data_IF_385390419025
#
_entry.id   IF_385390419025
#
_cell.length_a   1.000
_cell.length_b   1.000
_cell.length_c   1.000
_cell.angle_alpha   90.00
_cell.angle_beta   90.00
_cell.angle_gamma   90.00
#
_symmetry.space_group_name_H-M   'P 1'
#
loop_
_entity.id
_entity.type
_entity.pdbx_description
1 polymer ?
#
# COMPACT_ATOMS: atom_id res chain seq x y z
N UNK A 1 -23.25 40.25 18.43
CA UNK A 1 -22.04 39.22 17.37
C UNK A 1 -21.57 38.50 18.09
N UNK A 2 -21.47 38.24 19.36
CA UNK A 2 -20.48 37.17 19.72
C UNK A 2 -21.55 35.76 19.61
N UNK A 3 -22.26 35.39 19.48
CA UNK A 3 -23.18 34.05 19.22
C UNK A 3 -23.01 33.30 18.24
N UNK A 4 -22.79 34.41 16.50
CA UNK A 4 -23.28 33.64 15.62
C UNK A 4 -21.51 33.51 15.46
N UNK A 5 -20.20 33.97 15.56
CA UNK A 5 -18.88 33.42 15.68
C UNK A 5 -19.04 31.89 15.79
N UNK A 6 -19.13 31.88 17.06
CA UNK A 6 -19.61 30.34 18.21
C UNK A 6 -19.87 29.23 17.38
N UNK A 7 -20.90 29.63 16.63
CA UNK A 7 -21.63 28.69 15.79
C UNK A 7 -20.93 28.31 14.30
N UNK A 8 -20.23 29.42 14.04
CA UNK A 8 -19.40 28.55 12.97
C UNK A 8 -18.35 28.03 13.05
N UNK A 9 -17.54 28.62 14.32
CA UNK A 9 -16.00 27.67 14.91
C UNK A 9 -16.78 26.16 14.78
N UNK A 10 -18.01 25.96 14.91
CA UNK A 10 -18.32 24.51 15.32
C UNK A 10 -18.83 23.58 14.49
N UNK A 11 -19.15 24.25 13.62
CA UNK A 11 -19.71 23.83 12.07
C UNK A 11 -18.17 23.38 10.97
N UNK A 12 -16.86 24.59 11.22
CA UNK A 12 -16.16 25.04 11.20
C UNK A 12 -15.27 22.84 11.63
N UNK A 13 -15.37 23.16 12.69
CA UNK A 13 -14.68 22.44 13.33
C UNK A 13 -15.38 20.39 13.13
N UNK A 14 -16.62 20.75 12.81
CA UNK A 14 -17.27 19.34 13.06
C UNK A 14 -17.24 18.90 11.43
N UNK A 15 -16.90 20.37 10.32
CA UNK A 15 -16.06 19.93 8.81
C UNK A 15 -15.17 19.09 8.89
N UNK A 16 -13.89 19.96 9.56
CA UNK A 16 -12.60 19.38 9.95
C UNK A 16 -12.75 18.21 10.63
N UNK A 17 -13.31 17.68 11.50
CA UNK A 17 -13.53 16.31 11.81
C UNK A 17 -14.13 15.78 10.84
N UNK A 18 -14.96 15.81 9.84
CA UNK A 18 -15.52 15.16 9.21
C UNK A 18 -14.61 14.70 7.87
N UNK A 19 -13.81 15.65 7.40
CA UNK A 19 -12.62 15.55 6.50
C UNK A 19 -12.10 14.24 6.86
N UNK A 20 -12.08 13.81 8.54
CA UNK A 20 -10.73 13.00 8.77
C UNK A 20 -11.24 11.81 9.06
N UNK A 21 -12.97 11.55 8.51
CA UNK A 21 -13.57 10.08 8.42
C UNK A 21 -13.49 9.17 7.37
N UNK A 22 -12.64 9.33 6.71
CA UNK A 22 -12.41 8.68 5.26
C UNK A 22 -12.83 7.02 6.13
N UNK A 23 -13.29 6.09 5.66
CA UNK A 23 -12.78 4.73 6.07
C UNK A 23 -11.37 4.62 5.58
N UNK A 24 -10.51 4.18 6.50
CA UNK A 24 -8.98 3.93 6.20
C UNK A 24 -8.79 2.92 5.38
N UNK A 25 -8.35 3.71 3.74
CA UNK A 25 -8.05 2.14 2.78
C UNK A 25 -6.94 1.56 3.36
N UNK A 26 -6.76 0.41 3.06
CA UNK A 26 -5.53 0.21 3.10
C UNK A 26 -4.64 0.63 2.10
N UNK A 27 -3.46 1.56 2.83
CA UNK A 27 -2.50 1.94 1.94
C UNK A 27 -0.84 1.29 1.96
N UNK A 28 -0.20 0.78 1.17
CA UNK A 28 0.92 0.65 1.62
C UNK A 28 1.78 1.75 1.04
N UNK A 29 2.67 2.97 0.92
CA UNK A 29 3.22 3.50 -0.03
C UNK A 29 5.17 3.64 0.38
N UNK A 30 5.34 3.66 -0.64
CA UNK A 30 6.93 2.84 -0.56
C UNK A 30 7.61 3.96 -1.11
N UNK A 31 8.90 4.60 -0.45
CA UNK A 31 9.15 5.88 -0.74
C UNK A 31 10.62 5.69 -1.03
N UNK A 32 11.34 5.44 -2.58
CA UNK A 32 13.11 5.25 -2.37
C UNK A 32 13.44 7.16 -2.28
N UNK A 33 14.76 6.43 -0.90
CA UNK A 33 15.66 7.77 -1.06
C UNK A 33 16.94 7.54 -1.21
N UNK A 34 18.13 7.98 -0.71
CA UNK A 34 19.03 7.73 -1.80
C UNK A 34 20.10 7.06 -1.33
N UNK A 35 20.13 6.36 0.03
CA UNK A 35 20.24 5.51 0.36
C UNK A 35 19.99 3.91 0.86
N UNK A 36 18.48 4.21 1.37
CA UNK A 36 17.05 3.34 1.68
C UNK A 36 15.90 3.56 0.77
N UNK A 37 14.99 2.52 1.03
CA UNK A 37 13.65 2.51 1.04
C UNK A 37 12.74 2.75 2.20
N UNK A 38 11.92 3.86 2.35
CA UNK A 38 10.96 3.76 3.03
C UNK A 38 9.94 2.93 2.70
N UNK A 39 9.48 2.05 4.13
CA UNK A 39 7.85 1.36 3.85
C UNK A 39 6.93 1.95 4.86
N UNK A 40 5.85 1.98 4.24
CA UNK A 40 5.03 2.29 5.27
C UNK A 40 3.94 1.30 4.76
N UNK A 41 2.81 1.03 5.69
CA UNK A 41 2.06 0.01 5.10
C UNK A 41 0.72 0.22 6.11
N UNK A 42 -0.19 0.52 6.18
CA UNK A 42 -1.57 0.85 6.69
C UNK A 42 -2.94 -0.59 5.91
N UNK A 43 -2.70 -1.71 6.80
CA UNK A 43 -3.34 -2.89 6.34
C UNK A 43 -4.70 -2.91 7.63
N UNK A 44 -6.03 -2.79 6.47
CA UNK A 44 -7.25 -2.88 7.25
C UNK A 44 -8.03 -4.01 6.56
N UNK A 45 -8.52 -4.80 7.80
CA UNK A 45 -9.13 -5.81 7.46
C UNK A 45 -10.78 -5.38 8.28
N UNK A 46 -11.70 -5.53 7.37
CA UNK A 46 -13.08 -5.38 7.44
C UNK A 46 -13.78 -6.39 7.75
N UNK A 47 -14.18 -6.53 9.09
CA UNK A 47 -15.22 -7.58 9.48
C UNK A 47 -16.34 -7.73 10.53
N UNK A 48 -17.14 -8.90 10.83
CA UNK A 48 -18.24 -8.64 11.48
C UNK A 48 -18.21 -10.07 12.24
N UNK A 49 -16.97 -11.01 12.01
CA UNK A 49 -17.12 -12.52 12.14
C UNK A 49 -17.03 -12.84 13.34
N UNK A 50 -15.94 -11.80 14.31
CA UNK A 50 -15.60 -11.57 15.59
C UNK A 50 -16.10 -10.95 16.55
N UNK A 51 -16.13 -11.34 18.02
CA UNK A 51 -16.41 -10.28 19.40
C UNK A 51 -15.00 -9.60 19.52
N UNK A 52 -14.16 -9.22 18.95
CA UNK A 52 -12.93 -8.88 19.60
C UNK A 52 -13.09 -7.56 20.16
N UNK A 53 -12.80 -8.07 21.50
CA UNK A 53 -12.56 -6.26 22.52
C UNK A 53 -12.03 -4.86 21.48
N UNK A 54 -12.18 -4.08 21.79
CA UNK A 54 -11.67 -2.66 21.15
C UNK A 54 -10.82 -2.43 21.64
N UNK A 55 -9.36 -2.45 21.50
CA UNK A 55 -8.21 -1.76 22.05
C UNK A 55 -6.79 -1.27 20.88
N UNK A 56 -6.13 -0.52 21.08
CA UNK A 56 -4.95 0.14 20.47
C UNK A 56 -3.63 -0.29 21.23
N UNK A 57 -2.94 -1.24 20.47
CA UNK A 57 -1.89 -1.28 20.85
C UNK A 57 -0.47 -0.80 20.05
N UNK A 58 0.36 -0.07 20.71
CA UNK A 58 1.81 0.16 20.46
C UNK A 58 2.56 -1.66 20.56
N UNK A 59 3.46 -1.78 20.04
CA UNK A 59 4.25 -2.80 19.68
C UNK A 59 5.71 -2.73 20.68
N UNK A 60 5.70 -3.30 21.85
CA UNK A 60 6.72 -2.99 22.73
C UNK A 60 8.12 -3.76 22.20
N UNK A 61 9.00 -3.22 23.02
CA UNK A 61 10.38 -3.95 22.39
C UNK A 61 10.22 -5.59 22.22
N UNK A 62 9.94 -6.56 22.45
CA UNK A 62 9.98 -8.31 22.55
C UNK A 62 8.91 -8.30 21.48
N UNK A 63 7.96 -7.96 21.32
CA UNK A 63 7.17 -8.00 20.09
C UNK A 63 7.65 -7.52 18.62
N UNK A 64 8.15 -6.14 19.05
CA UNK A 64 8.69 -5.59 17.39
C UNK A 64 9.89 -6.51 17.07
N UNK A 65 10.74 -6.57 18.49
CA UNK A 65 11.65 -7.82 17.83
C UNK A 65 12.01 -9.27 17.33
N UNK A 66 10.32 -9.75 18.22
CA UNK A 66 9.84 -10.86 17.05
C UNK A 66 9.56 -10.87 15.61
N UNK A 67 8.42 -9.66 15.01
CA UNK A 67 8.19 -8.68 14.07
C UNK A 67 9.35 -8.60 13.31
N UNK A 68 10.48 -7.95 13.62
CA UNK A 68 11.32 -7.52 12.98
C UNK A 68 12.40 -8.85 12.61
N UNK A 69 12.53 -9.83 12.77
CA UNK A 69 13.11 -10.99 12.70
C UNK A 69 12.40 -11.69 11.32
N UNK A 70 10.99 -11.41 11.55
CA UNK A 70 10.16 -12.34 10.73
C UNK A 70 10.24 -11.62 8.98
N UNK A 71 9.82 -10.43 9.46
CA UNK A 71 9.74 -9.51 7.94
C UNK A 71 11.01 -9.72 7.48
N UNK A 72 12.18 -9.06 8.28
CA UNK A 72 13.67 -9.68 8.07
C UNK A 72 13.79 -10.90 7.31
N UNK A 73 13.23 -12.28 7.63
CA UNK A 73 13.17 -13.16 7.41
C UNK A 73 12.58 -13.55 5.71
N UNK A 74 11.25 -12.71 5.73
CA UNK A 74 10.40 -12.67 4.80
C UNK A 74 10.93 -11.72 3.45
N UNK A 75 11.59 -10.18 3.60
CA UNK A 75 12.02 -9.89 3.06
C UNK A 75 13.39 -10.19 2.18
N UNK A 76 14.32 -10.88 3.14
CA UNK A 76 15.32 -11.77 2.70
C UNK A 76 15.37 -12.91 1.59
N UNK A 77 14.25 -13.75 1.95
CA UNK A 77 13.74 -14.25 0.71
C UNK A 77 13.24 -14.37 -0.94
N UNK A 78 13.15 -12.75 -0.37
CA UNK A 78 12.80 -12.36 -1.99
C UNK A 78 14.22 -11.25 -2.66
N UNK A 79 14.92 -10.98 -1.97
CA UNK A 79 16.00 -10.23 -2.14
C UNK A 79 17.29 -10.45 -0.66
N UNK A 80 17.89 -11.23 -0.66
CA UNK A 80 19.35 -11.60 0.35
C UNK A 80 20.14 -10.98 0.96
N UNK A 81 20.20 -9.64 -0.36
CA UNK A 81 21.02 -8.52 0.42
C UNK A 81 20.30 -7.40 1.35
N UNK A 82 19.16 -7.33 1.09
CA UNK A 82 18.12 -7.06 2.03
C UNK A 82 17.79 -6.88 3.64
N UNK A 83 17.82 -6.00 3.84
CA UNK A 83 17.77 -5.25 5.43
C UNK A 83 17.01 -4.97 6.09
N UNK A 84 16.10 -4.99 6.96
CA UNK A 84 15.18 -3.81 7.72
C UNK A 84 16.05 -2.79 9.01
N UNK A 85 15.35 -2.18 9.10
CA UNK A 85 15.76 -0.76 10.09
C UNK A 85 14.51 0.40 10.38
N UNK A 86 14.54 0.33 11.91
CA UNK A 86 13.78 1.24 12.51
C UNK A 86 12.51 0.94 12.40
N UNK A 87 12.05 -0.35 12.69
CA UNK A 87 11.17 -0.88 12.43
C UNK A 87 9.41 0.06 13.62
N UNK A 88 8.35 0.22 13.17
CA UNK A 88 7.66 0.56 14.02
C UNK A 88 6.35 -0.11 13.72
N UNK A 89 5.43 -0.47 14.87
CA UNK A 89 4.36 -1.05 14.62
C UNK A 89 2.99 -1.00 15.39
N UNK A 90 2.26 -0.58 15.17
CA UNK A 90 0.93 -0.54 16.21
C UNK A 90 0.23 -1.83 15.39
N UNK A 91 -1.09 -1.96 16.15
CA UNK A 91 -2.31 -2.91 15.97
C UNK A 91 -3.41 -1.89 16.16
N UNK A 92 -4.26 -1.58 15.91
CA UNK A 92 -6.25 -0.84 16.38
C UNK A 92 -7.27 -1.80 15.94
N UNK A 93 -7.88 -2.81 17.05
CA UNK A 93 -8.85 -3.51 16.69
C UNK A 93 -9.89 -2.65 17.21
N UNK A 94 -11.29 -3.06 16.39
CA UNK A 94 -12.44 -2.57 16.39
C UNK A 94 -13.68 -3.85 16.40
N UNK A 95 -15.14 -3.92 16.74
CA UNK A 95 -15.77 -4.59 16.09
C UNK A 95 -16.29 -5.09 15.06
N UNK A 96 -15.40 -4.24 14.46
CA UNK A 96 -15.81 -4.19 12.52
C UNK A 96 -14.99 -4.42 12.23
N UNK A 97 -13.76 -3.80 12.24
CA UNK A 97 -12.30 -4.02 11.91
C UNK A 97 -10.89 -4.10 12.97
N UNK A 98 -9.61 -4.49 12.03
CA UNK A 98 -8.54 -4.44 12.69
C UNK A 98 -7.65 -3.85 11.58
N UNK A 99 -7.23 -3.14 11.97
CA UNK A 99 -5.70 -2.27 11.32
C UNK A 99 -4.25 -2.49 11.85
N UNK A 100 -3.46 -2.77 10.66
CA UNK A 100 -1.82 -2.64 11.39
C UNK A 100 -1.38 -1.80 10.55
N UNK A 101 -0.33 -0.46 11.53
CA UNK A 101 0.44 -0.53 10.54
C UNK A 101 1.77 -0.18 10.96
N UNK A 102 2.44 -0.55 9.82
CA UNK A 102 3.78 -0.63 9.81
C UNK A 102 4.76 0.23 9.33
N UNK A 103 5.82 0.37 9.74
CA UNK A 103 7.13 1.34 9.17
C UNK A 103 7.94 0.76 9.49
N UNK A 104 9.16 1.18 8.34
CA UNK A 104 10.50 0.68 8.37
C UNK A 104 11.36 1.13 7.21
N UNK A 105 12.55 1.12 7.56
CA UNK A 105 13.29 1.33 6.34
C UNK A 105 13.89 -0.11 5.65
N UNK A 106 14.03 0.01 4.57
CA UNK A 106 14.59 -1.39 3.87
C UNK A 106 16.04 -0.72 3.40
N UNK A 107 17.25 -1.62 3.60
CA UNK A 107 18.65 -1.44 3.15
C UNK A 107 19.11 -2.62 1.89
N UNK A 108 19.87 -2.06 1.64
CA UNK A 108 20.83 -3.72 1.09
C UNK A 108 19.79 -3.80 -0.52
N UNK A 109 18.65 -3.20 -0.93
CA UNK A 109 17.98 -3.07 -2.04
C UNK A 109 18.14 -2.00 -3.65
N UNK A 110 19.41 -1.21 -3.11
CA UNK A 110 19.58 -0.11 -3.70
C UNK A 110 21.88 -0.53 -4.27
N UNK A 111 21.14 -0.20 -5.81
CA UNK A 111 22.60 0.13 -6.52
C UNK A 111 22.98 1.28 -7.08
N UNK A 112 23.85 2.03 -6.53
CA UNK A 112 24.31 2.84 -7.13
C UNK A 112 25.25 2.81 -8.53
N UNK A 113 25.39 3.42 -9.78
CA UNK A 113 26.34 3.32 -10.90
C UNK A 113 25.79 4.80 -11.75
N UNK A 114 27.37 5.22 -11.23
CA UNK A 114 27.81 6.61 -11.92
C UNK A 114 26.79 7.25 -11.85
N UNK A 115 25.80 7.91 -12.66
CA UNK A 115 24.61 8.56 -12.55
C UNK A 115 23.60 8.31 -12.57
N UNK A 116 23.45 6.87 -11.83
CA UNK A 116 21.89 6.08 -11.81
C UNK A 116 21.84 5.29 -10.57
N UNK A 117 20.70 5.97 -10.04
CA UNK A 117 20.29 5.07 -8.71
C UNK A 117 19.06 3.85 -9.46
N UNK A 118 19.49 2.54 -9.09
CA UNK A 118 18.64 1.82 -9.59
C UNK A 118 18.07 0.90 -8.14
N UNK A 119 16.99 1.01 -7.93
CA UNK A 119 16.43 0.26 -6.59
C UNK A 119 15.48 -1.55 -7.03
N UNK A 120 15.90 -2.09 -6.75
CA UNK A 120 15.24 -3.28 -6.39
C UNK A 120 14.31 -3.68 -5.99
N UNK A 121 12.95 -3.83 -6.13
CA UNK A 121 11.51 -3.64 -5.48
C UNK A 121 11.09 -4.90 -5.68
N UNK A 122 12.42 -5.98 -5.76
CA UNK A 122 11.77 -7.34 -6.01
C UNK A 122 11.18 -7.99 -4.72
N UNK A 123 11.69 -7.08 -3.34
CA UNK A 123 11.15 -7.49 -2.35
C UNK A 123 9.91 -7.04 -1.86
N UNK A 124 9.10 -6.58 -2.41
CA UNK A 124 7.88 -5.92 -2.40
C UNK A 124 6.70 -6.74 -1.99
N UNK A 125 7.18 -7.92 -2.72
CA UNK A 125 6.18 -9.11 -2.30
C UNK A 125 6.37 -9.98 -0.88
N UNK A 126 6.84 -9.83 -0.28
CA UNK A 126 6.87 -10.92 0.88
C UNK A 126 5.96 -11.19 1.46
N UNK A 127 6.11 -12.15 2.67
CA UNK A 127 4.90 -13.01 3.05
C UNK A 127 5.47 -13.36 4.44
N UNK A 128 4.87 -13.21 6.00
CA UNK A 128 5.36 -13.38 6.77
C UNK A 128 4.30 -14.85 7.02
N UNK A 129 5.10 -15.66 7.19
CA UNK A 129 3.86 -16.95 7.94
C UNK A 129 3.91 -17.17 9.91
N UNK A 130 4.79 -16.31 10.15
CA UNK A 130 4.58 -16.71 11.20
C UNK A 130 3.45 -16.26 12.36
N UNK A 131 2.84 -16.76 13.25
CA UNK A 131 2.06 -16.29 14.20
C UNK A 131 2.18 -15.06 14.62
N UNK A 132 1.34 -14.10 14.69
CA UNK A 132 1.68 -12.60 15.78
C UNK A 132 0.46 -12.57 16.44
N UNK A 133 0.43 -13.15 17.89
CA UNK A 133 -0.26 -13.06 18.75
C UNK A 133 -0.53 -11.38 19.59
N UNK A 134 -0.94 -10.96 20.20
CA UNK A 134 -0.95 -9.70 21.11
C UNK A 134 -2.89 -9.57 21.90
N UNK A 135 -2.25 -9.73 22.78
CA UNK A 135 -3.00 -9.75 24.13
C UNK A 135 -4.20 -10.76 23.60
N UNK A 136 -3.68 -11.73 23.20
CA UNK A 136 -4.82 -13.10 23.49
C UNK A 136 -5.19 -13.21 21.60
N UNK A 137 -4.71 -11.94 20.77
CA UNK A 137 -5.26 -11.93 19.59
C UNK A 137 -4.28 -12.54 18.66
N UNK A 138 -4.78 -12.95 17.79
CA UNK A 138 -3.50 -13.91 16.39
C UNK A 138 -4.32 -13.19 15.45
N UNK A 139 -3.28 -12.17 14.60
CA UNK A 139 -3.71 -10.89 13.94
C UNK A 139 -2.93 -10.97 12.74
N UNK A 140 -1.69 -11.55 12.59
CA UNK A 140 -1.78 -12.34 11.00
C UNK A 140 -2.43 -13.58 10.27
N UNK A 141 -2.78 -14.66 10.96
CA UNK A 141 -3.28 -16.00 10.76
C UNK A 141 -4.74 -15.97 11.19
N UNK A 142 -5.48 -14.65 10.68
CA UNK A 142 -7.16 -14.42 11.30
C UNK A 142 -7.73 -15.34 10.91
N UNK A 143 -7.30 -15.93 9.68
CA UNK A 143 -8.13 -16.91 8.76
C UNK A 143 -8.79 -17.89 9.40
N UNK A 144 -7.76 -18.63 9.87
CA UNK A 144 -7.16 -19.64 10.59
C UNK A 144 -7.54 -19.98 11.76
N UNK A 145 -7.46 -18.14 12.11
CA UNK A 145 -8.43 -18.61 13.78
C UNK A 145 -9.50 -18.09 14.39
N UNK A 146 -10.18 -17.15 13.41
CA UNK A 146 -11.56 -17.31 13.35
C UNK A 146 -12.28 -17.65 12.05
N UNK A 147 -12.25 -17.29 10.88
CA UNK A 147 -12.76 -17.65 9.83
C UNK A 147 -13.12 -19.36 9.68
N UNK A 148 -12.18 -20.02 10.19
CA UNK A 148 -12.01 -21.72 9.98
C UNK A 148 -12.98 -22.12 11.48
N UNK A 149 -13.51 -21.90 12.26
CA UNK A 149 -14.08 -22.32 13.34
C UNK A 149 -15.40 -21.75 12.61
N UNK A 150 -16.05 -20.48 12.57
CA UNK A 150 -16.86 -19.76 11.96
C UNK A 150 -17.67 -21.36 10.64
N UNK A 151 -16.98 -21.33 9.74
CA UNK A 151 -17.24 -22.12 8.44
C UNK A 151 -17.32 -23.65 8.86
N UNK A 152 -16.23 -24.60 10.31
CA UNK A 152 -16.63 -25.36 10.94
C UNK A 152 -17.90 -25.75 11.29
N UNK A 153 -18.44 -24.56 11.61
CA UNK A 153 -19.79 -24.43 12.77
C UNK A 153 -21.31 -24.68 11.89
N UNK A 154 -21.31 -24.24 10.32
CA UNK A 154 -21.67 -24.24 9.36
C UNK A 154 -21.73 -25.21 8.32
N UNK A 155 -20.64 -25.80 7.96
CA UNK A 155 -19.97 -26.38 6.96
C UNK A 155 -21.51 -27.67 6.72
N UNK A 156 -21.92 -28.11 7.54
CA UNK A 156 -23.33 -29.14 7.45
C UNK A 156 -24.93 -28.85 7.41
N UNK A 157 -24.64 -27.28 7.34
CA UNK A 157 -25.93 -26.62 7.67
C UNK A 157 -26.17 -26.24 5.86
N UNK A 158 -27.40 -26.65 5.46
CA UNK A 158 -28.17 -26.38 4.52
C UNK A 158 -28.81 -25.23 4.04
N UNK A 159 -28.77 -24.43 5.53
CA UNK A 159 -29.24 -22.89 5.58
C UNK A 159 -28.22 -21.84 4.93
N UNK A 160 -26.73 -22.34 5.15
CA UNK A 160 -25.39 -21.67 4.77
C UNK A 160 -24.88 -21.29 3.89
N UNK A 161 -24.44 -20.82 3.04
CA UNK A 161 -23.93 -20.10 1.69
C UNK A 161 -23.00 -19.33 2.13
N UNK A 162 -21.51 -19.75 1.20
CA UNK A 162 -20.16 -19.06 1.16
C UNK A 162 -20.08 -18.71 -0.20
N UNK A 163 -19.54 -17.23 0.00
CA UNK A 163 -19.66 -16.85 -0.88
C UNK A 163 -17.91 -16.34 -1.02
N UNK A 164 -17.38 -16.33 -1.85
CA UNK A 164 -15.91 -15.26 -2.59
C UNK A 164 -16.56 -13.97 -3.63
N UNK A 165 -15.99 -13.10 -3.60
CA UNK A 165 -15.92 -11.84 -4.40
C UNK A 165 -17.41 -11.43 -4.31
N UNK A 166 -17.92 -11.87 -3.22
CA UNK A 166 -19.57 -11.45 -3.25
C UNK A 166 -20.54 -11.96 -4.88
N UNK A 167 -19.69 -12.49 -5.77
CA UNK A 167 -20.09 -13.10 -6.92
C UNK A 167 -19.94 -15.11 -7.01
N UNK A 168 -19.48 -15.51 -6.53
CA UNK A 168 -18.92 -16.69 -6.52
C UNK A 168 -19.38 -17.91 -4.98
N UNK A 169 -20.38 -18.72 -5.28
CA UNK A 169 -20.81 -19.34 -4.28
C UNK A 169 -19.24 -20.52 -4.26
N UNK A 170 -19.25 -20.70 -3.18
CA UNK A 170 -18.29 -21.75 -2.80
C UNK A 170 -18.55 -22.68 -2.06
N UNK A 171 -17.50 -24.07 -1.82
CA UNK A 171 -17.84 -25.00 -1.15
C UNK A 171 -17.57 -24.84 0.07
N UNK A 172 -18.01 -25.75 1.38
CA UNK A 172 -17.54 -25.22 2.58
C UNK A 172 -16.23 -25.82 2.63
N UNK A 173 -15.26 -26.52 1.65
CA UNK A 173 -13.95 -26.69 2.04
C UNK A 173 -13.06 -26.05 1.04
N UNK A 174 -13.88 -25.29 0.30
CA UNK A 174 -12.61 -24.44 -0.54
C UNK A 174 -13.09 -23.39 0.09
N UNK A 175 -14.32 -22.65 0.76
CA UNK A 175 -13.99 -21.63 1.74
C UNK A 175 -12.37 -22.51 3.24
N UNK A 176 -13.16 -23.08 3.42
CA UNK A 176 -12.17 -23.66 4.60
C UNK A 176 -10.61 -23.58 4.32
N UNK A 177 -9.92 -23.82 2.62
CA UNK A 177 -8.74 -23.72 2.26
C UNK A 177 -8.95 -22.25 2.04
N UNK A 178 -8.90 -21.11 2.00
CA UNK A 178 -9.00 -19.84 1.31
C UNK A 178 -8.77 -19.32 3.07
N UNK A 179 -9.64 -19.95 4.09
CA UNK A 179 -9.44 -19.19 5.31
C UNK A 179 -8.22 -19.34 5.93
N UNK A 180 -7.54 -20.90 5.77
CA UNK A 180 -6.40 -21.18 6.57
C UNK A 180 -4.73 -20.64 5.31
N UNK A 181 -5.33 -20.50 4.27
CA UNK A 181 -3.76 -19.44 3.59
C UNK A 181 -4.11 -18.04 3.68
N UNK A 182 -5.04 -17.49 4.52
CA UNK A 182 -5.05 -15.73 4.92
C UNK A 182 -4.22 -15.50 5.86
N UNK A 183 -3.28 -14.59 5.51
CA UNK A 183 -2.66 -14.11 6.40
C UNK A 183 -2.57 -12.28 6.34
N UNK A 184 -2.76 -11.87 7.00
CA UNK A 184 -3.23 -10.22 7.28
C UNK A 184 -1.72 -9.77 7.00
N UNK A 185 -0.51 -9.94 7.07
CA UNK A 185 0.86 -10.23 6.35
C UNK A 185 1.40 -10.45 5.27
N UNK A 186 0.74 -10.53 4.06
CA UNK A 186 0.76 -10.98 2.94
C UNK A 186 0.65 -9.80 1.77
N UNK A 187 2.20 -9.85 1.13
CA UNK A 187 1.76 -9.15 0.28
C UNK A 187 2.20 -9.67 -1.41
N UNK A 188 2.09 -10.56 -1.66
CA UNK A 188 2.42 -11.37 -2.72
C UNK A 188 1.66 -10.55 -3.72
N UNK A 189 0.56 -9.99 -3.49
CA UNK A 189 -0.15 -9.10 -4.78
C UNK A 189 0.72 -8.70 -5.94
N UNK A 190 1.48 -7.51 -4.35
CA UNK A 190 2.51 -6.75 -4.90
C UNK A 190 3.16 -7.19 -5.79
N UNK A 191 3.47 -8.64 -6.34
CA UNK A 191 4.08 -9.21 -7.12
C UNK A 191 4.06 -8.87 -8.75
N UNK A 192 3.49 -8.01 -8.67
CA UNK A 192 3.15 -7.51 -10.41
C UNK A 192 4.27 -6.48 -10.74
N UNK A 193 5.01 -7.23 -12.05
CA UNK A 193 6.07 -6.19 -12.27
C UNK A 193 5.45 -4.71 -12.28
N UNK A 194 6.69 -3.64 -11.74
CA UNK A 194 6.53 -2.38 -11.97
C UNK A 194 6.38 -1.59 -12.96
N UNK A 195 6.65 -2.49 -14.20
CA UNK A 195 6.22 -1.71 -15.65
C UNK A 195 5.22 -1.72 -16.30
N UNK A 196 4.13 -2.57 -15.39
CA UNK A 196 2.66 -2.69 -15.42
C UNK A 196 1.93 -1.91 -14.55
N UNK A 197 2.88 -1.15 -13.57
CA UNK A 197 1.90 -0.10 -12.75
C UNK A 197 1.34 1.18 -13.57
N UNK A 198 -0.13 1.55 -12.56
CA UNK A 198 -0.07 2.74 -13.71
C UNK A 198 1.23 3.97 -12.90
N UNK A 199 1.78 4.72 -14.11
CA UNK A 199 2.70 5.06 -13.53
C UNK A 199 2.43 6.76 -14.22
N UNK A 200 2.63 7.74 -13.29
CA UNK A 200 2.54 9.40 -13.48
C UNK A 200 4.03 10.12 -13.10
N UNK A 201 3.88 11.02 -13.58
CA UNK A 201 4.83 12.20 -13.28
C UNK A 201 4.78 13.68 -13.24
N UNK A 202 5.32 14.03 -12.19
CA UNK A 202 4.88 15.42 -11.31
C UNK A 202 5.89 16.29 -11.90
N UNK A 203 5.80 16.92 -12.93
CA UNK A 203 6.87 17.70 -13.40
C UNK A 203 6.75 18.91 -12.08
N UNK A 204 6.13 19.84 -11.33
CA UNK A 204 6.01 20.74 -10.13
C UNK A 204 6.79 19.91 -9.49
N UNK A 205 6.59 18.79 -8.69
CA UNK A 205 7.62 18.04 -7.77
C UNK A 205 8.27 17.08 -8.23
N UNK A 206 8.58 17.15 -9.29
CA UNK A 206 9.79 16.51 -9.65
C UNK A 206 9.60 15.01 -9.31
N UNK A 207 8.43 14.61 -9.54
CA UNK A 207 8.05 13.01 -8.38
C UNK A 207 7.68 12.00 -9.79
N UNK A 208 7.94 10.81 -9.62
CA UNK A 208 7.43 9.75 -10.61
C UNK A 208 6.84 9.02 -9.24
N UNK A 209 5.34 8.69 -9.51
CA UNK A 209 4.70 8.04 -8.98
C UNK A 209 4.16 6.78 -9.53
N UNK A 210 4.45 5.50 -8.83
CA UNK A 210 3.52 3.88 -9.35
C UNK A 210 2.77 3.48 -8.85
N UNK A 211 1.45 3.60 -8.95
CA UNK A 211 0.31 3.21 -8.52
C UNK A 211 -0.10 2.11 -9.03
N UNK A 212 -0.27 0.73 -7.89
CA UNK A 212 -0.99 -0.77 -8.07
C UNK A 212 -2.13 -0.77 -7.14
N UNK A 213 -3.30 -0.99 -7.60
CA UNK A 213 -4.51 -1.11 -7.06
C UNK A 213 -5.22 -2.48 -7.12
N UNK A 214 -4.67 -3.51 -6.55
CA UNK A 214 -4.48 -5.49 -6.19
C UNK A 214 -6.16 -5.39 -6.37
N UNK A 215 -6.55 -6.85 -7.02
CA UNK A 215 -7.70 -7.49 -6.39
C UNK A 215 -7.74 -7.83 -4.62
N UNK A 216 -8.98 -7.74 -4.30
CA UNK A 216 -8.73 -8.16 -2.60
C UNK A 216 -8.46 -9.03 -2.32
N UNK A 217 -7.27 -9.60 -1.52
CA UNK A 217 -6.73 -10.57 -0.65
C UNK A 217 -7.59 -11.23 -0.16
N UNK A 218 -9.00 -10.89 0.19
CA UNK A 218 -10.05 -11.72 0.92
C UNK A 218 -11.15 -10.70 0.80
N UNK A 219 -12.27 -11.32 0.45
CA UNK A 219 -13.70 -10.96 0.26
C UNK A 219 -14.62 -11.89 0.18
N UNK A 220 -14.65 -12.44 1.61
CA UNK A 220 -15.81 -13.51 1.96
C UNK A 220 -16.93 -13.25 2.25
N UNK A 221 -18.05 -13.72 2.16
CA UNK A 221 -19.07 -13.67 3.01
C UNK A 221 -19.77 -14.93 3.40
N UNK A 222 -20.22 -15.26 4.33
CA UNK A 222 -21.28 -16.50 4.59
C UNK A 222 -22.60 -15.45 5.24
N UNK A 223 -23.32 -16.45 4.42
CA UNK A 223 -24.43 -15.89 4.59
C UNK A 223 -25.71 -17.05 5.61
N UNK A 224 -26.43 -17.08 6.56
CA UNK A 224 -26.92 -17.78 7.13
C UNK A 224 -28.40 -17.37 7.56
N UNK A 225 -29.43 -18.51 7.24
CA UNK A 225 -30.64 -18.30 7.50
C UNK A 225 -30.86 -19.03 9.04
N UNK A 226 -31.32 -18.34 9.41
CA UNK A 226 -31.62 -19.31 11.30
C UNK A 226 -33.39 -18.35 11.23
N UNK A 227 -34.29 -19.29 11.07
CA UNK A 227 -35.48 -19.14 10.73
C UNK A 227 -35.97 -18.28 10.10
N UNK A 228 -36.43 -16.86 10.62
CA UNK A 228 -36.97 -15.87 9.79
C UNK A 228 -36.69 -14.52 9.66
N UNK A 229 -34.57 -15.38 10.60
CA UNK A 229 -33.61 -14.28 10.17
C UNK A 229 -32.66 -14.49 9.27
N UNK A 230 -31.99 -13.30 8.39
CA UNK A 230 -30.26 -13.87 7.94
C UNK A 230 -29.69 -13.01 8.51
N UNK A 231 -28.59 -13.70 8.83
CA UNK A 231 -27.24 -13.07 9.41
C UNK A 231 -26.28 -13.25 8.45
N UNK A 232 -24.73 -12.11 8.26
CA UNK A 232 -24.19 -12.26 7.35
C UNK A 232 -23.20 -11.70 7.65
N UNK A 233 -21.92 -12.30 7.56
CA UNK A 233 -20.69 -12.73 8.24
C UNK A 233 -19.56 -12.27 7.47
N UNK A 234 -18.98 -10.99 7.23
CA UNK A 234 -18.10 -10.50 5.80
C UNK A 234 -17.02 -10.43 6.56
N UNK A 235 -15.70 -10.93 5.82
CA UNK A 235 -14.46 -10.57 5.84
C UNK A 235 -13.66 -10.37 4.71
N UNK A 236 -13.38 -9.03 4.86
CA UNK A 236 -12.82 -7.80 3.41
C UNK A 236 -11.85 -7.51 3.81
N UNK A 237 -10.81 -7.62 2.89
CA UNK A 237 -9.31 -6.63 2.95
C UNK A 237 -9.15 -6.28 1.21
N UNK A 238 -8.79 -5.00 1.40
CA UNK A 238 -8.42 -4.57 -0.43
C UNK A 238 -6.99 -4.20 0.07
N UNK A 239 -6.15 -4.42 -0.74
CA UNK A 239 -4.44 -4.05 -1.05
C UNK A 239 -4.77 -2.64 -2.08
N UNK A 240 -3.93 -1.78 -2.16
CA UNK A 240 -3.36 -0.61 -2.60
C UNK A 240 -1.45 -0.27 -2.82
N UNK A 241 -0.76 -0.14 -3.34
CA UNK A 241 0.14 0.15 -3.42
C UNK A 241 0.70 1.41 -4.33
N UNK A 242 1.15 2.11 -3.60
CA UNK A 242 2.16 3.61 -4.12
C UNK A 242 3.16 3.57 -3.96
N UNK A 243 4.02 3.81 -5.01
CA UNK A 243 5.68 3.97 -4.93
C UNK A 243 5.79 5.32 -5.20
N UNK A 244 6.37 5.98 -4.36
CA UNK A 244 7.07 7.34 -4.76
C UNK A 244 8.52 7.67 -5.13
N UNK A 245 9.04 8.24 -6.28
CA UNK A 245 10.42 8.43 -6.69
C UNK A 245 10.61 9.84 -6.89
N UNK A 246 11.87 10.02 -6.21
CA UNK A 246 12.41 11.74 -7.04
C UNK A 246 12.90 11.55 -8.22
N UNK A 247 12.64 12.34 -8.94
CA UNK A 247 12.70 12.77 -10.12
C UNK A 247 11.71 12.15 -11.57
N UNK A 248 12.52 11.57 -12.71
CA UNK A 248 11.63 10.84 -13.47
C UNK A 248 12.52 9.69 -13.71
N UNK A 249 11.56 8.59 -12.88
CA UNK A 249 11.79 7.34 -13.17
C UNK A 249 11.40 6.77 -14.12
N UNK A 250 12.65 5.86 -14.73
CA UNK A 250 11.90 4.34 -15.28
C UNK A 250 11.45 3.12 -14.79
N UNK A 251 10.65 2.08 -14.43
CA UNK A 251 10.40 1.37 -14.32
C UNK A 251 10.59 0.37 -15.06
N UNK A 252 11.41 -1.23 -14.96
CA UNK A 252 11.27 -1.90 -15.98
C UNK A 252 11.50 -3.64 -14.96
N UNK A 253 10.69 -4.45 -15.30
CA UNK A 253 10.76 -5.58 -14.31
C UNK A 253 10.14 -5.15 -12.77
N UNK A 254 10.78 -5.24 -11.85
CA UNK A 254 10.98 -5.21 -10.76
C UNK A 254 12.30 -3.72 -10.31
N UNK A 255 12.78 -3.57 -11.38
CA UNK A 255 13.77 -2.53 -10.79
C UNK A 255 13.22 -0.89 -11.31
N UNK A 256 13.51 -0.30 -10.50
CA UNK A 256 13.35 0.98 -10.24
C UNK A 256 14.37 1.96 -10.48
N UNK A 257 14.43 2.53 -11.82
CA UNK A 257 15.74 3.30 -12.20
C UNK A 257 14.96 4.82 -12.27
N UNK A 258 16.42 5.50 -11.02
CA UNK A 258 16.64 7.00 -11.35
C UNK A 258 17.65 7.47 -12.16
N UNK A 259 17.75 8.28 -12.43
CA UNK A 259 18.94 9.29 -13.22
C UNK A 259 19.43 10.15 -12.03
N UNK A 260 19.93 9.69 -11.11
CA UNK A 260 21.14 10.67 -10.75
C UNK A 260 21.13 12.42 -11.52
N UNK A 261 21.09 13.26 -10.95
CA UNK A 261 20.84 14.69 -12.12
C UNK A 261 22.12 14.43 -11.67
N UNK A 262 22.71 14.71 -12.56
CA UNK A 262 23.90 15.93 -12.71
C UNK A 262 22.66 16.80 -13.38
N UNK A 263 22.63 17.85 -12.50
CA UNK A 263 22.23 18.79 -12.54
C UNK A 263 21.68 19.29 -14.47
N UNK A 264 20.60 18.56 -15.42
CA UNK A 264 20.39 18.93 -16.40
C UNK A 264 19.41 20.29 -15.85
N UNK A 265 20.37 21.60 -15.66
CA UNK A 265 20.11 22.80 -15.04
C UNK A 265 19.10 23.08 -15.93
N UNK A 266 17.73 23.53 -15.82
CA UNK A 266 16.67 23.40 -16.33
C UNK A 266 17.02 25.26 -16.96
N UNK A 267 17.87 25.81 -16.59
CA UNK A 267 18.71 26.77 -17.48
C UNK A 267 19.38 26.30 -18.59
N UNK A 268 20.06 25.28 -18.52
CA UNK A 268 20.52 24.87 -19.85
C UNK A 268 19.82 24.66 -21.03
N UNK A 269 18.55 23.36 -20.55
CA UNK A 269 17.62 23.29 -21.02
C UNK A 269 16.93 24.69 -22.50
N UNK A 270 16.80 25.28 -21.33
CA UNK A 270 15.46 26.53 -21.63
C UNK A 270 16.51 27.82 -22.35
N UNK A 271 17.70 27.05 -22.08
CA UNK A 271 18.75 28.43 -22.76
C UNK A 271 18.97 27.55 -24.05
N UNK A 272 19.15 26.54 -24.45
CA UNK A 272 19.18 25.73 -25.48
C UNK A 272 18.10 25.89 -26.58
N UNK A 273 16.95 26.14 -26.26
CA UNK A 273 15.66 26.08 -27.10
C UNK A 273 15.51 27.54 -27.08
N UNK A 274 15.94 28.69 -26.20
CA UNK A 274 16.17 30.21 -26.76
C UNK A 274 17.05 30.51 -27.61
N UNK A 275 17.97 30.00 -27.85
CA UNK A 275 19.10 30.29 -28.64
C UNK A 275 18.49 29.79 -29.72
N UNK A 276 18.19 28.90 -30.20
CA UNK A 276 17.69 28.08 -31.32
C UNK A 276 16.37 29.13 -31.93
N UNK A 277 15.62 29.56 -30.88
CA UNK A 277 14.46 30.75 -31.86
C UNK A 277 15.26 31.87 -31.71
N UNK A 278 16.48 32.64 -31.09
CA UNK A 278 17.07 33.55 -31.63
C UNK A 278 17.41 33.03 -32.98
N UNK A 279 18.29 31.96 -32.60
CA UNK A 279 18.92 31.53 -34.40
C UNK A 279 18.30 31.52 -35.52
N UNK A 280 16.75 31.38 -35.41
CA UNK A 280 15.58 30.81 -36.64
C UNK A 280 14.96 32.47 -36.89
N UNK A 281 15.55 33.73 -35.74
CA UNK A 281 14.99 34.77 -35.83
C UNK A 281 15.95 35.56 -36.79
N UNK A 282 17.25 35.26 -36.55
CA UNK A 282 18.24 36.19 -36.77
C UNK A 282 18.46 35.66 -38.60
N UNK A 283 18.56 34.57 -39.09
CA UNK A 283 18.39 34.10 -40.30
C UNK A 283 17.01 34.15 -40.88
N UNK A 284 16.21 34.70 -40.21
CA UNK A 284 14.75 35.29 -41.23
C UNK A 284 15.15 36.26 -41.28
N UNK A 285 15.69 36.93 -40.67
CA UNK A 285 15.70 38.63 -40.77
C UNK A 285 16.63 39.06 -41.69
N UNK A 286 18.11 38.23 -41.68
CA UNK A 286 18.76 38.56 -42.69
C UNK A 286 18.30 37.98 -43.89
N UNK A 287 17.26 36.76 -44.53
CA UNK A 287 17.32 36.28 -45.79
C UNK A 287 16.49 37.59 -46.47
N UNK A 288 15.29 38.02 -45.43
CA UNK A 288 13.96 39.28 -45.49
C UNK A 288 14.84 40.64 -45.84
N UNK A 289 16.43 40.65 -45.38
CA UNK A 289 16.84 42.17 -45.68
C UNK A 289 17.59 42.00 -47.53
N UNK A 290 18.42 40.77 -47.56
CA UNK A 290 18.68 40.09 -49.35
C UNK A 290 17.93 40.40 -49.92
N UNK A 291 16.68 40.19 -49.95
CA UNK A 291 15.55 39.62 -50.82
C UNK A 291 15.48 41.45 -51.44
N UNK A 292 15.39 42.52 -50.32
CA UNK A 292 15.12 43.69 -50.58
C UNK A 292 16.46 44.90 -51.50
N UNK A 293 17.34 43.75 -51.32
CA UNK A 293 18.57 44.57 -52.58
C UNK A 293 18.78 44.07 -53.89
#
# INVERSE_FOLDING_TARGET
MLKTATKFFIIFLFFWLLCWIQPVKALTEIKAEENYVEFQSLIALNQNVTLLKKFEYFFNEDTLQMLNDALTQAIKNQTSSASIHNLKASIKINENWVNISLFFKVEGVLKKLENKIIVDCSWKNFQVKNSLIINEVEVNKFGEAYLTPLIKKYENSSEARFWINKTHSTSPEEALEIANKFLMLDFKEFSKPLEEWNKTYNVKMQTTTLQYNAPSKINFNLTIIEGNQSKSYIVKLDSKAVIYASGYAKASENMLIFNVKEGVNEKNVTSLILTLILTVAIIHFYERKQVKN
#
